data_IF_780876071809
#
_entry.id   IF_780876071809
#
_cell.length_a   1.000
_cell.length_b   1.000
_cell.length_c   1.000
_cell.angle_alpha   90.00
_cell.angle_beta   90.00
_cell.angle_gamma   90.00
#
_symmetry.space_group_name_H-M   'P 1'
#
loop_
_entity.id
_entity.type
_entity.pdbx_description
1 polymer ?
#
# COMPACT_ATOMS: atom_id res chain seq x y z
N UNK A 1 -27.52 -8.07 7.68
CA UNK A 1 -26.03 -7.09 7.45
C UNK A 1 -25.59 -7.18 6.15
N UNK A 2 -25.06 -6.44 5.35
CA UNK A 2 -24.52 -6.31 4.41
C UNK A 2 -23.17 -7.66 4.52
N UNK A 3 -22.43 -8.43 3.74
CA UNK A 3 -21.45 -9.04 3.90
C UNK A 3 -20.56 -8.46 2.78
N UNK A 4 -19.38 -8.56 3.01
CA UNK A 4 -17.94 -8.06 1.80
C UNK A 4 -16.51 -9.33 2.39
N UNK A 5 -16.09 -9.79 1.55
CA UNK A 5 -15.04 -10.89 1.88
C UNK A 5 -13.44 -9.85 0.80
N UNK A 6 -12.80 -9.18 1.66
CA UNK A 6 -11.69 -9.16 1.77
C UNK A 6 -10.73 -10.12 1.08
N UNK A 7 -10.66 -10.64 -0.22
CA UNK A 7 -9.30 -11.52 -0.94
C UNK A 7 -8.02 -11.37 -1.19
N UNK A 8 -7.15 -11.79 -0.56
CA UNK A 8 -5.62 -11.40 -0.45
C UNK A 8 -5.08 -12.35 -0.87
N UNK A 9 -3.78 -12.44 -1.33
CA UNK A 9 -2.78 -13.58 -1.41
C UNK A 9 -1.76 -13.18 -0.95
N UNK A 10 -0.82 -14.14 -0.48
CA UNK A 10 0.12 -14.24 0.55
C UNK A 10 0.23 -13.12 1.40
N UNK A 11 -0.43 -12.48 1.81
CA UNK A 11 -0.47 -11.84 3.12
C UNK A 11 0.07 -11.87 4.48
N UNK A 12 -0.03 -13.27 4.41
CA UNK A 12 -0.13 -13.93 5.75
C UNK A 12 1.46 -15.00 5.84
N UNK A 13 1.97 -14.75 4.47
CA UNK A 13 3.28 -15.31 4.23
C UNK A 13 4.72 -13.97 4.62
N UNK A 14 4.25 -13.23 5.01
CA UNK A 14 5.47 -12.16 5.12
C UNK A 14 4.98 -10.74 6.28
N UNK A 15 4.58 -11.85 7.19
CA UNK A 15 3.76 -11.50 8.27
C UNK A 15 4.86 -9.69 9.41
N UNK A 16 6.51 -9.22 9.07
CA UNK A 16 7.20 -8.71 9.09
C UNK A 16 6.77 -7.75 8.19
N UNK A 17 5.75 -7.49 6.86
CA UNK A 17 5.69 -6.98 6.31
C UNK A 17 4.38 -6.13 6.65
N UNK A 18 4.59 -5.42 7.72
CA UNK A 18 3.35 -4.69 8.18
C UNK A 18 2.89 -3.30 7.73
N UNK A 19 3.44 -2.82 6.15
CA UNK A 19 2.79 -1.78 5.57
C UNK A 19 2.14 -2.84 4.97
N UNK A 20 2.82 -3.95 4.22
CA UNK A 20 1.05 -4.72 3.74
C UNK A 20 0.06 -5.35 4.50
N UNK A 21 0.26 -5.55 5.65
CA UNK A 21 -0.93 -6.12 6.73
C UNK A 21 -1.99 -4.34 6.93
N UNK A 22 -0.97 -3.09 7.08
CA UNK A 22 -2.16 -1.76 6.95
C UNK A 22 -2.98 -2.12 5.57
N UNK A 23 -2.22 -2.12 4.56
CA UNK A 23 -3.34 -1.55 3.41
C UNK A 23 -4.74 -2.87 3.29
N UNK A 24 -4.54 -3.76 4.03
CA UNK A 24 -5.35 -4.81 3.96
C UNK A 24 -6.20 -4.75 5.61
N UNK A 25 -5.99 -4.11 6.83
CA UNK A 25 -6.68 -3.51 8.01
C UNK A 25 -7.06 -2.11 7.37
N UNK A 26 -6.76 -1.51 6.87
CA UNK A 26 -7.72 -0.10 6.19
C UNK A 26 -8.70 -0.05 5.67
N UNK A 27 -9.07 -1.58 4.72
CA UNK A 27 -10.43 -1.83 4.18
C UNK A 27 -11.11 -2.55 5.64
N UNK A 28 -10.87 -3.57 5.89
CA UNK A 28 -11.56 -4.38 7.21
C UNK A 28 -11.86 -3.03 7.91
N UNK A 29 -11.20 -2.04 8.47
CA UNK A 29 -11.58 -1.05 9.51
C UNK A 29 -12.61 -0.43 8.83
N UNK A 30 -12.16 0.06 7.87
CA UNK A 30 -13.19 1.40 7.15
C UNK A 30 -14.35 0.63 7.04
N UNK A 31 -14.51 -0.90 6.38
CA UNK A 31 -15.87 -1.52 6.08
C UNK A 31 -16.40 -1.29 7.57
N UNK A 32 -16.24 -2.15 8.42
CA UNK A 32 -16.55 -2.64 9.48
C UNK A 32 -17.13 -1.06 10.39
N UNK A 33 -16.83 0.09 10.37
CA UNK A 33 -17.27 1.17 10.14
C UNK A 33 -18.25 2.14 9.76
N UNK A 34 -18.64 1.35 8.53
CA UNK A 34 -19.78 1.87 7.62
C UNK A 34 -20.98 0.71 8.26
N UNK A 35 -20.77 -0.30 8.58
CA UNK A 35 -21.37 -0.99 9.09
C UNK A 35 -21.62 -2.68 8.37
N UNK A 36 -20.39 -2.67 7.74
CA UNK A 36 -20.60 -3.57 6.82
C UNK A 36 -19.67 -4.47 7.66
N UNK A 37 -20.41 -5.75 7.50
CA UNK A 37 -19.89 -7.11 8.07
C UNK A 37 -18.43 -8.09 6.93
N UNK A 38 -17.44 -7.43 7.55
CA UNK A 38 -16.30 -8.04 6.51
C UNK A 38 -15.45 -8.89 7.08
N UNK A 39 -15.33 -9.58 5.93
CA UNK A 39 -14.51 -11.11 5.96
C UNK A 39 -12.91 -10.89 5.17
N UNK A 40 -11.67 -11.27 6.12
CA UNK A 40 -10.53 -11.26 5.22
C UNK A 40 -10.24 -12.68 5.28
N UNK A 41 -10.53 -13.13 3.76
CA UNK A 41 -9.53 -14.15 2.99
C UNK A 41 -8.26 -14.44 2.73
N UNK A 42 -7.33 -14.78 2.96
CA UNK A 42 -6.00 -14.81 2.00
C UNK A 42 -5.42 -16.02 1.82
N UNK A 43 -5.21 -16.01 0.59
CA UNK A 43 -4.79 -17.96 -0.20
C UNK A 43 -3.34 -17.54 0.47
N UNK A 44 -2.99 -18.57 0.57
CA UNK A 44 -1.34 -19.11 1.30
C UNK A 44 -0.71 -20.41 0.56
N UNK A 45 0.01 -19.82 -0.63
CA UNK A 45 0.75 -21.28 -1.62
C UNK A 45 1.41 -22.15 -0.11
N UNK A 46 2.06 -22.89 -0.79
CA UNK A 46 2.79 -24.47 0.34
C UNK A 46 4.04 -23.24 0.39
N UNK A 47 4.48 -23.83 1.63
CA UNK A 47 5.17 -23.08 2.28
C UNK A 47 6.40 -24.31 2.42
N UNK A 48 7.22 -24.06 1.67
CA UNK A 48 8.86 -25.11 1.63
C UNK A 48 9.52 -24.80 2.75
N UNK A 49 9.45 -25.48 3.63
CA UNK A 49 10.30 -25.27 4.57
C UNK A 49 12.12 -25.36 4.76
N UNK A 50 12.88 -25.78 3.09
CA UNK A 50 13.71 -25.04 2.82
C UNK A 50 13.96 -23.75 2.16
N UNK A 51 13.21 -23.29 1.87
CA UNK A 51 13.15 -22.00 1.16
C UNK A 51 12.62 -20.97 2.02
N UNK A 52 11.94 -20.94 2.87
CA UNK A 52 11.19 -19.83 3.69
C UNK A 52 11.47 -19.96 4.91
N UNK A 53 12.12 -18.76 5.48
CA UNK A 53 12.70 -18.76 7.05
C UNK A 53 11.44 -18.66 7.93
N UNK A 54 10.05 -19.06 7.65
CA UNK A 54 9.45 -19.33 8.93
C UNK A 54 8.12 -20.94 8.84
N UNK A 55 8.24 -21.46 9.71
CA UNK A 55 7.30 -22.26 9.56
C UNK A 55 5.58 -21.87 9.43
N UNK A 56 4.38 -23.02 9.16
CA UNK A 56 3.33 -22.54 8.41
C UNK A 56 3.01 -22.27 10.01
N UNK A 57 3.22 -22.58 10.73
CA UNK A 57 2.53 -22.58 12.30
C UNK A 57 3.08 -20.93 12.78
N UNK A 58 4.05 -20.93 12.59
CA UNK A 58 4.40 -19.47 12.82
C UNK A 58 3.59 -18.39 12.44
N UNK A 59 3.64 -18.35 10.34
CA UNK A 59 3.17 -17.62 9.87
C UNK A 59 1.20 -17.71 10.06
N UNK A 60 0.90 -18.39 10.92
CA UNK A 60 -0.89 -18.60 10.88
C UNK A 60 -0.70 -18.12 12.45
N UNK A 61 0.22 -18.20 12.97
CA UNK A 61 0.08 -17.70 14.37
C UNK A 61 -0.12 -15.96 14.50
N UNK A 62 1.18 -15.41 13.73
CA UNK A 62 1.00 -14.58 13.76
C UNK A 62 -0.08 -13.61 12.68
N UNK A 63 -0.22 -14.17 11.65
CA UNK A 63 -1.71 -13.68 11.19
C UNK A 63 -3.27 -13.61 12.12
N UNK A 64 -3.53 -14.10 13.15
CA UNK A 64 -4.31 -14.77 13.97
C UNK A 64 -3.81 -13.38 15.35
N UNK A 65 -3.22 -13.39 15.71
CA UNK A 65 -2.57 -12.14 16.65
C UNK A 65 -2.72 -11.17 16.14
N UNK A 66 -2.60 -10.80 15.10
CA UNK A 66 -2.68 -9.59 14.02
C UNK A 66 -4.48 -9.64 13.81
N UNK A 67 -4.99 -10.43 13.51
CA UNK A 67 -6.96 -10.25 13.44
C UNK A 67 -7.47 -10.23 15.01
N UNK A 68 -6.93 -10.50 16.00
CA UNK A 68 -7.29 -10.72 17.21
C UNK A 68 -6.75 -9.83 18.11
N UNK A 69 -5.91 -8.48 17.79
CA UNK A 69 -5.76 -7.36 18.23
C UNK A 69 -6.33 -6.22 17.63
N UNK A 70 -7.05 -6.58 16.11
CA UNK A 70 -7.90 -5.69 15.50
C UNK A 70 -9.05 -6.25 15.43
N UNK A 71 -9.78 -6.94 15.97
CA UNK A 71 -11.14 -7.57 16.65
C UNK A 71 -11.70 -8.41 15.60
N UNK A 72 -10.65 -9.10 14.69
CA UNK A 72 -11.41 -10.06 13.30
C UNK A 72 -10.81 -11.26 13.10
N UNK A 73 -10.93 -11.78 14.77
CA UNK A 73 -10.07 -13.27 14.88
C UNK A 73 -11.21 -14.12 14.14
N UNK A 74 -12.40 -13.55 14.36
CA UNK A 74 -13.68 -14.59 13.75
C UNK A 74 -14.20 -14.27 12.48
N UNK A 75 -13.51 -13.49 11.77
CA UNK A 75 -13.64 -12.92 10.93
C UNK A 75 -12.36 -12.86 9.84
N UNK A 76 -11.70 -14.16 9.66
CA UNK A 76 -10.84 -14.55 8.73
C UNK A 76 -10.64 -15.47 8.53
N UNK A 77 -10.12 -16.52 7.66
CA UNK A 77 -9.36 -17.76 6.85
C UNK A 77 -8.35 -17.40 6.33
N UNK A 78 -7.15 -18.38 6.24
CA UNK A 78 -6.05 -18.51 5.68
C UNK A 78 -6.48 -19.77 4.68
N UNK A 79 -6.52 -19.75 3.51
CA UNK A 79 -6.77 -21.02 2.79
C UNK A 79 -5.18 -20.93 1.91
N UNK A 80 -4.92 -22.30 3.04
CA UNK A 80 -3.26 -22.73 2.15
C UNK A 80 -3.32 -24.10 1.21
N UNK A 81 -2.66 -23.69 0.76
CA UNK A 81 -2.24 -24.42 -0.80
C UNK A 81 -3.50 -25.16 -1.36
N UNK A 82 -4.20 -24.30 -1.71
CA UNK A 82 -5.29 -24.14 -2.90
C UNK A 82 -6.45 -25.47 -2.08
N UNK A 83 -6.82 -24.91 -0.74
CA UNK A 83 -7.31 -25.24 0.42
C UNK A 83 -7.23 -26.97 0.68
N UNK A 84 -6.20 -27.00 0.95
CA UNK A 84 -5.69 -28.19 1.53
C UNK A 84 -5.84 -27.82 2.98
N UNK A 85 -5.89 -27.25 3.54
CA UNK A 85 -6.14 -26.50 5.11
C UNK A 85 -6.81 -25.35 5.26
N UNK A 86 -7.60 -24.73 5.91
CA UNK A 86 -7.93 -23.61 6.25
C UNK A 86 -7.98 -23.41 7.78
N UNK A 87 -7.33 -22.42 8.09
CA UNK A 87 -6.99 -21.61 9.67
C UNK A 87 -7.91 -20.39 9.61
N UNK A 88 -8.39 -20.12 11.26
CA UNK A 88 -9.57 -18.94 11.21
C UNK A 88 -11.00 -20.13 11.39
N UNK A 89 -11.75 -19.61 10.28
CA UNK A 89 -13.22 -20.11 10.32
C UNK A 89 -13.02 -21.31 9.04
N UNK A 90 -13.93 -22.17 9.48
CA UNK A 90 -14.22 -23.76 8.45
C UNK A 90 -14.46 -23.30 7.13
N UNK A 91 -13.89 -24.45 6.45
CA UNK A 91 -14.03 -24.46 5.10
C UNK A 91 -15.48 -24.35 4.63
N UNK A 92 -16.42 -25.14 5.80
CA UNK A 92 -17.48 -24.88 5.40
C UNK A 92 -18.28 -23.58 5.74
N UNK A 93 -17.83 -23.07 6.60
CA UNK A 93 -17.82 -21.47 7.15
C UNK A 93 -17.71 -20.58 5.53
N UNK A 94 -16.53 -20.98 5.14
CA UNK A 94 -16.19 -20.54 3.71
C UNK A 94 -16.70 -20.42 2.57
N UNK A 95 -17.96 -21.62 2.52
CA UNK A 95 -18.64 -21.76 1.72
C UNK A 95 -19.67 -21.20 1.78
N UNK A 96 -20.42 -21.18 3.20
CA UNK A 96 -21.87 -20.55 3.70
C UNK A 96 -21.61 -19.01 3.17
N UNK A 97 -20.03 -18.44 3.74
CA UNK A 97 -19.95 -16.85 3.19
C UNK A 97 -19.98 -16.73 2.12
N UNK A 98 -19.58 -17.42 0.62
CA UNK A 98 -18.95 -17.41 -0.58
C UNK A 98 -21.21 -17.38 -0.69
N UNK A 99 -21.77 -18.15 -1.15
CA UNK A 99 -23.17 -17.80 -0.98
C UNK A 99 -23.76 -16.55 -1.15
N UNK A 100 -23.76 -16.25 0.15
CA UNK A 100 -24.46 -14.98 1.53
C UNK A 100 -23.67 -13.38 1.15
N UNK A 101 -22.36 -13.53 0.91
CA UNK A 101 -21.73 -12.52 0.27
C UNK A 101 -22.38 -11.33 -0.73
N UNK A 102 -21.98 -10.36 -0.86
CA UNK A 102 -22.30 -9.43 -1.35
C UNK A 102 -21.44 -8.90 -2.33
N UNK A 103 -20.27 -9.03 -1.94
CA UNK A 103 -18.79 -8.02 -2.41
C UNK A 103 -18.01 -9.19 -2.46
N UNK A 104 -17.28 -9.39 -3.48
CA UNK A 104 -15.87 -9.91 -3.28
C UNK A 104 -14.56 -8.64 -3.84
N UNK A 105 -14.29 -7.95 -3.07
CA UNK A 105 -12.70 -6.79 -2.96
C UNK A 105 -11.74 -7.96 -3.43
N UNK A 106 -11.36 -8.28 -4.72
CA UNK A 106 -9.75 -9.41 -5.09
C UNK A 106 -9.09 -8.03 -4.69
N UNK A 107 -8.14 -7.92 -3.74
CA UNK A 107 -6.89 -7.12 -4.07
C UNK A 107 -5.93 -7.21 -4.80
N UNK A 108 -5.30 -6.61 -5.84
CA UNK A 108 -4.52 -6.86 -6.72
C UNK A 108 -4.99 -8.15 -8.01
N UNK A 109 -6.11 -8.88 -7.68
CA UNK A 109 -6.54 -9.57 -8.81
C UNK A 109 -6.12 -11.09 -8.44
N UNK A 110 -4.97 -11.25 -6.88
CA UNK A 110 -4.54 -12.11 -7.29
C UNK A 110 -5.60 -13.99 -6.62
N UNK A 111 -6.62 -13.61 -6.87
CA UNK A 111 -7.32 -15.01 -6.46
C UNK A 111 -7.33 -15.61 -7.99
N UNK A 112 -7.15 -17.23 -7.50
CA UNK A 112 -7.08 -17.95 -8.84
C UNK A 112 -8.65 -18.44 -9.39
N UNK A 113 -8.95 -18.62 -10.79
CA UNK A 113 -10.22 -18.60 -11.11
C UNK A 113 -10.47 -20.02 -10.29
N UNK A 114 -9.72 -20.96 -10.02
CA UNK A 114 -10.46 -22.03 -9.42
C UNK A 114 -10.70 -21.48 -7.66
N UNK A 115 -10.64 -19.91 -7.28
CA UNK A 115 -10.78 -19.90 -6.06
C UNK A 115 -12.87 -19.98 -5.71
N UNK A 116 -13.29 -20.47 -4.51
CA UNK A 116 -14.51 -20.56 -4.77
C UNK A 116 -14.78 -19.24 -4.13
N UNK A 117 -14.26 -17.77 -3.97
CA UNK A 117 -14.89 -16.68 -3.45
C UNK A 117 -14.76 -15.99 -5.05
N UNK A 118 -14.53 -16.67 -5.97
CA UNK A 118 -14.97 -16.08 -7.45
C UNK A 118 -16.13 -16.61 -7.92
N UNK A 119 -17.22 -17.24 -7.16
CA UNK A 119 -18.33 -17.70 -7.53
C UNK A 119 -19.77 -16.30 -6.40
N UNK A 120 -18.82 -15.64 -5.87
CA UNK A 120 -19.46 -14.32 -5.20
C UNK A 120 -20.22 -13.39 -6.40
N UNK A 121 -21.37 -13.18 -7.27
CA UNK A 121 -21.86 -12.08 -7.90
C UNK A 121 -21.17 -10.85 -7.86
N UNK A 122 -20.58 -9.99 -7.40
CA UNK A 122 -20.18 -8.96 -7.69
C UNK A 122 -18.80 -8.72 -7.23
N UNK A 123 -18.04 -8.83 -7.97
CA UNK A 123 -16.32 -9.40 -8.03
C UNK A 123 -15.65 -7.97 -8.16
N UNK A 124 -15.08 -7.15 -7.83
CA UNK A 124 -14.52 -6.02 -7.63
C UNK A 124 -12.72 -6.43 -7.78
N UNK A 125 -12.50 -6.32 -8.80
CA UNK A 125 -10.70 -5.96 -8.90
C UNK A 125 -10.15 -4.48 -8.40
N UNK A 126 -9.63 -4.70 -7.65
CA UNK A 126 -9.05 -3.46 -6.40
C UNK A 126 -7.38 -3.64 -7.05
N UNK A 127 -6.81 -2.57 -8.27
CA UNK A 127 -5.38 -2.43 -8.41
C UNK A 127 -4.66 -1.26 -7.26
N UNK A 128 -3.77 -2.36 -6.56
CA UNK A 128 -2.78 -1.21 -6.02
C UNK A 128 -1.31 -0.89 -6.72
N UNK A 129 -1.26 -1.32 -7.70
CA UNK A 129 -0.21 -1.25 -8.71
C UNK A 129 -0.34 -0.82 -10.03
N UNK A 130 -0.88 0.54 -10.25
CA UNK A 130 -0.75 0.94 -11.43
C UNK A 130 0.02 1.37 -12.05
N UNK A 131 -0.28 0.71 -13.60
CA UNK A 131 0.72 0.83 -14.73
C UNK A 131 1.60 -0.68 -14.57
N UNK A 132 1.62 -1.03 -13.73
CA UNK A 132 2.53 -2.34 -13.86
C UNK A 132 1.21 -3.49 -14.19
N UNK A 133 -0.22 -3.37 -12.93
CA UNK A 133 -0.87 -3.98 -13.22
C UNK A 133 -1.22 -3.90 -15.05
N UNK A 134 -1.34 -2.81 -15.37
CA UNK A 134 -1.88 -2.54 -16.93
C UNK A 134 -1.08 -3.53 -17.74
N UNK A 135 0.49 -3.17 -17.64
CA UNK A 135 1.50 -3.60 -18.60
C UNK A 135 1.40 -5.17 -18.90
N UNK A 136 1.22 -6.13 -17.19
CA UNK A 136 0.75 -7.39 -17.41
C UNK A 136 -0.46 -8.02 -17.84
N UNK A 137 -1.33 -7.32 -17.78
CA UNK A 137 -2.56 -7.88 -18.40
C UNK A 137 -2.25 -7.21 -19.84
N UNK A 138 -1.22 -6.72 -20.75
CA UNK A 138 -0.96 -6.88 -22.05
C UNK A 138 -0.36 -7.94 -22.58
N UNK A 139 0.24 -8.86 -21.31
CA UNK A 139 1.06 -9.91 -21.53
C UNK A 139 0.61 -11.46 -21.38
N UNK A 140 0.05 -11.24 -19.95
CA UNK A 140 -1.01 -12.43 -19.60
C UNK A 140 -2.07 -12.09 -18.56
N UNK A 141 -2.63 -13.03 -18.65
CA UNK A 141 -4.33 -13.63 -17.83
C UNK A 141 -4.01 -13.13 -16.41
N UNK A 142 -4.42 -11.55 -16.20
CA UNK A 142 -4.68 -10.78 -15.21
C UNK A 142 -5.79 -10.89 -14.34
N UNK A 143 -6.86 -11.80 -15.29
CA UNK A 143 -8.01 -11.52 -14.38
C UNK A 143 -9.00 -11.06 -14.77
N UNK A 144 -8.55 -9.81 -15.31
CA UNK A 144 -9.85 -8.79 -15.47
C UNK A 144 -11.31 -9.77 -15.78
N UNK A 145 -11.37 -10.14 -16.71
CA UNK A 145 -12.72 -10.66 -17.03
C UNK A 145 -13.83 -11.71 -16.31
N UNK A 146 -13.28 -11.67 -15.01
CA UNK A 146 -13.72 -12.61 -13.92
C UNK A 146 -14.12 -11.78 -13.37
N UNK A 147 -14.06 -10.46 -13.38
CA UNK A 147 -14.37 -8.95 -12.31
C UNK A 147 -15.69 -8.24 -13.04
N UNK A 148 -16.21 -8.11 -12.26
CA UNK A 148 -17.38 -6.68 -12.77
C UNK A 148 -17.56 -5.51 -12.54
N UNK A 149 -16.29 -4.82 -11.33
CA UNK A 149 -15.72 -3.54 -11.01
C UNK A 149 -14.59 -3.32 -11.34
N UNK A 150 -14.16 -2.45 -11.24
CA UNK A 150 -12.79 -1.71 -11.01
C UNK A 150 -12.37 -1.16 -10.66
N UNK A 151 -11.19 -0.81 -9.61
CA UNK A 151 -11.11 0.22 -8.74
C UNK A 151 -9.67 -0.06 -9.21
N UNK A 152 -9.06 1.58 -8.85
CA UNK A 152 -7.45 2.23 -8.87
C UNK A 152 -7.20 2.73 -8.10
N UNK A 153 -5.71 2.81 -7.68
CA UNK A 153 -5.28 3.38 -7.15
C UNK A 153 -4.57 4.96 -7.91
N UNK A 154 -4.42 4.46 -9.26
CA UNK A 154 -3.87 4.93 -10.08
C UNK A 154 -4.91 6.55 -10.41
N UNK A 155 -4.48 7.56 -10.32
CA UNK A 155 -5.69 8.84 -10.41
C UNK A 155 -5.49 9.37 -11.71
N UNK A 156 -4.60 8.79 -12.35
CA UNK A 156 -4.57 9.49 -13.61
C UNK A 156 -5.14 8.13 -14.89
N UNK A 157 -5.25 6.94 -14.51
CA UNK A 157 -6.06 6.18 -15.27
C UNK A 157 -7.32 6.06 -15.68
N UNK A 158 -7.21 6.13 -16.69
CA UNK A 158 -8.32 6.22 -17.59
C UNK A 158 -8.66 7.67 -17.88
N UNK A 159 -7.39 8.67 -17.88
CA UNK A 159 -7.15 9.98 -18.71
C UNK A 159 -6.54 10.21 -19.68
N UNK A 160 -5.94 11.17 -20.21
CA UNK A 160 -5.35 11.19 -21.59
C UNK A 160 -3.52 11.30 -20.95
N UNK A 161 -3.40 11.34 -19.75
CA UNK A 161 -2.10 11.60 -19.10
C UNK A 161 -1.31 10.03 -18.81
N UNK A 162 -2.31 8.95 -18.76
CA UNK A 162 -1.91 7.95 -18.45
C UNK A 162 -1.59 7.24 -19.72
N UNK A 163 -0.20 6.51 -20.10
CA UNK A 163 0.59 6.05 -21.19
C UNK A 163 0.45 4.56 -21.45
N UNK A 164 -0.41 3.86 -20.46
CA UNK A 164 -0.42 2.46 -20.81
C UNK A 164 -2.00 2.21 -21.37
N UNK A 165 -2.38 0.91 -21.68
CA UNK A 165 -3.35 0.55 -21.93
C UNK A 165 -4.51 0.42 -21.17
N UNK A 166 -5.76 0.55 -20.93
CA UNK A 166 -6.48 0.64 -20.26
C UNK A 166 -7.21 -1.24 -20.28
N UNK A 167 -6.85 -2.12 -21.45
CA UNK A 167 -7.13 -3.26 -21.42
C UNK A 167 -8.54 -3.23 -21.95
N UNK A 168 -9.51 -2.47 -21.94
CA UNK A 168 -10.45 -2.51 -22.45
C UNK A 168 -11.84 -2.68 -21.27
N UNK A 169 -10.91 -1.78 -19.85
CA UNK A 169 -11.32 -1.86 -18.45
C UNK A 169 -11.84 -0.66 -18.35
N UNK A 170 -13.17 -0.36 -17.80
CA UNK A 170 -13.21 0.90 -17.60
C UNK A 170 -13.30 0.97 -15.62
N UNK A 171 -11.86 1.78 -15.71
CA UNK A 171 -11.09 1.83 -14.47
C UNK A 171 -12.01 3.18 -13.28
N UNK A 172 -12.38 2.77 -12.06
CA UNK A 172 -12.63 3.89 -11.31
C UNK A 172 -11.55 4.51 -10.35
N UNK A 173 -10.60 5.36 -10.19
CA UNK A 173 -9.88 6.09 -9.51
C UNK A 173 -10.39 5.98 -8.01
N UNK A 174 -9.72 5.55 -6.93
CA UNK A 174 -10.11 5.66 -6.01
C UNK A 174 -8.37 6.12 -5.20
N UNK A 175 -8.66 6.68 -4.28
CA UNK A 175 -7.45 6.77 -3.06
C UNK A 175 -7.06 5.60 -2.15
N UNK A 176 -6.25 5.59 -1.84
CA UNK A 176 -5.78 4.46 -0.72
C UNK A 176 -6.85 4.68 0.74
N UNK A 177 -7.70 3.66 1.15
CA UNK A 177 -8.21 4.22 2.73
C UNK A 177 -7.21 4.21 3.82
N UNK A 178 -7.41 5.16 4.94
CA UNK A 178 -6.79 4.92 5.94
C UNK A 178 -7.44 5.21 6.66
N UNK A 179 -7.86 4.23 7.92
CA UNK A 179 -8.93 4.35 9.02
C UNK A 179 -8.37 5.39 10.07
N UNK A 180 -8.58 6.82 10.22
CA UNK A 180 -8.13 7.65 10.88
C UNK A 180 -8.30 7.73 12.31
N UNK A 181 -9.56 6.48 12.81
CA UNK A 181 -9.61 6.88 14.33
C UNK A 181 -7.84 5.37 15.03
N UNK A 182 -7.44 4.70 13.77
CA UNK A 182 -6.27 3.95 14.37
C UNK A 182 -5.00 4.89 14.20
N UNK A 183 -4.92 5.85 13.12
CA UNK A 183 -4.32 7.27 12.74
C UNK A 183 -3.97 8.64 13.26
N UNK A 184 -4.43 8.34 14.54
CA UNK A 184 -4.34 10.12 15.17
C UNK A 184 -3.76 10.46 15.32
N UNK A 185 -3.57 12.24 14.82
CA UNK A 185 -2.91 12.94 14.73
C UNK A 185 -1.69 13.04 15.97
N UNK A 186 -0.42 13.14 15.45
CA UNK A 186 0.55 13.45 16.79
C UNK A 186 1.57 14.29 15.76
N UNK A 187 1.31 15.68 15.78
CA UNK A 187 1.91 16.50 16.07
C UNK A 187 2.83 16.59 16.93
N UNK A 188 4.29 17.05 16.92
CA UNK A 188 5.26 16.86 17.60
C UNK A 188 6.77 17.56 17.24
N UNK A 189 7.20 19.12 16.97
CA UNK A 189 7.96 19.72 16.39
C UNK A 189 9.10 19.32 16.94
N UNK A 190 9.48 18.17 18.36
CA UNK A 190 10.88 17.92 18.33
C UNK A 190 11.44 16.87 17.44
N UNK A 191 10.20 16.08 16.78
CA UNK A 191 10.80 14.82 15.50
C UNK A 191 11.37 15.38 15.20
N UNK A 192 12.61 15.01 14.76
CA UNK A 192 14.25 15.27 13.54
C UNK A 192 13.58 14.09 12.64
N UNK A 193 13.64 13.08 12.48
CA UNK A 193 13.43 11.97 11.48
C UNK A 193 12.50 12.52 10.60
N UNK A 194 12.96 12.56 9.22
CA UNK A 194 12.15 12.48 8.20
C UNK A 194 12.62 11.04 7.27
N UNK A 195 11.47 10.34 6.74
CA UNK A 195 12.29 9.29 6.56
C UNK A 195 10.69 8.02 5.60
N UNK A 196 11.18 6.84 5.69
CA UNK A 196 9.98 5.68 5.13
C UNK A 196 10.97 4.66 5.63
N UNK A 197 9.15 3.94 5.30
CA UNK A 197 9.65 2.67 5.33
C UNK A 197 9.16 2.00 4.00
N UNK A 198 9.62 0.55 3.88
CA UNK A 198 9.42 0.20 2.25
C UNK A 198 10.52 -0.67 2.05
N UNK A 199 10.73 -1.49 0.42
CA UNK A 199 11.38 -1.88 -0.09
C UNK A 199 12.70 -1.11 -0.83
N UNK A 200 13.74 -1.68 -0.81
CA UNK A 200 14.66 -0.63 -1.91
C UNK A 200 14.46 -0.88 -3.30
N UNK A 201 14.19 -2.54 -3.67
CA UNK A 201 13.72 -2.30 -5.49
C UNK A 201 12.28 -2.58 -5.31
N UNK A 202 11.57 -2.85 -4.44
CA UNK A 202 10.39 -3.78 -5.01
C UNK A 202 10.59 -4.93 -5.90
N UNK A 203 9.02 -5.99 -5.87
CA UNK A 203 9.38 -6.96 -6.78
C UNK A 203 9.08 -6.55 -8.05
N UNK A 204 8.01 -5.51 -8.38
CA UNK A 204 7.30 -5.39 -9.35
C UNK A 204 8.33 -4.78 -10.97
N UNK A 205 8.46 -5.60 -12.08
CA UNK A 205 9.14 -4.92 -13.18
C UNK A 205 8.44 -5.16 -14.31
N UNK A 206 8.46 -4.29 -15.39
CA UNK A 206 7.64 -5.10 -16.59
C UNK A 206 8.55 -4.17 -17.67
N UNK A 207 8.36 -4.97 -18.65
CA UNK A 207 8.60 -4.11 -20.17
C UNK A 207 7.26 -3.85 -21.27
N UNK A 208 7.84 -2.66 -21.66
CA UNK A 208 6.38 -1.89 -22.30
C UNK A 208 6.81 -1.46 -23.56
N UNK A 209 7.13 -1.53 -25.08
CA UNK A 209 7.03 -0.88 -26.02
C UNK A 209 8.52 -0.63 -25.98
N UNK A 210 9.41 -1.34 -25.16
CA UNK A 210 10.79 -1.58 -25.20
C UNK A 210 11.75 -0.39 -23.69
N UNK A 211 10.57 -0.69 -23.24
CA UNK A 211 10.84 0.38 -21.79
C UNK A 211 10.95 -0.28 -20.89
N UNK A 212 11.99 0.34 -19.80
CA UNK A 212 11.49 -0.75 -18.25
C UNK A 212 10.68 -0.03 -17.60
N UNK A 213 9.79 -0.71 -16.86
CA UNK A 213 9.27 0.15 -16.17
C UNK A 213 9.39 -0.62 -14.67
N UNK A 214 10.37 -0.25 -13.60
CA UNK A 214 10.87 -1.12 -12.43
C UNK A 214 10.35 -0.61 -11.09
N UNK A 215 11.65 -1.22 -10.15
CA UNK A 215 11.54 -0.57 -8.53
C UNK A 215 12.29 0.92 -8.45
N UNK A 216 12.12 0.91 -7.02
CA UNK A 216 12.86 2.53 -6.08
C UNK A 216 14.39 2.45 -6.42
N UNK A 217 15.65 1.48 -6.38
CA UNK A 217 16.35 1.69 -6.37
C UNK A 217 17.16 2.44 -7.51
N UNK A 218 17.20 2.55 -8.49
CA UNK A 218 17.34 3.71 -9.46
C UNK A 218 16.93 5.38 -9.52
N UNK A 219 15.77 5.12 -8.69
CA UNK A 219 15.47 7.19 -7.92
C UNK A 219 15.88 7.13 -6.73
N UNK A 220 16.04 6.32 -5.93
CA UNK A 220 17.17 6.54 -4.89
C UNK A 220 18.10 6.73 -5.16
N UNK A 221 19.43 5.96 -6.43
CA UNK A 221 20.66 6.34 -6.93
C UNK A 221 20.43 8.06 -6.96
N UNK A 222 19.64 8.08 -8.17
CA UNK A 222 19.72 9.82 -8.46
C UNK A 222 19.11 11.07 -7.59
N UNK A 223 18.77 10.59 -6.48
CA UNK A 223 18.92 11.25 -4.96
C UNK A 223 19.96 10.80 -4.12
N UNK A 224 20.96 10.13 -4.41
CA UNK A 224 22.00 9.97 -3.67
C UNK A 224 22.95 10.81 -2.63
N UNK A 225 22.80 11.79 -3.09
CA UNK A 225 23.70 12.99 -2.36
C UNK A 225 22.25 14.20 -1.78
N UNK A 226 21.46 13.76 -1.94
CA UNK A 226 20.32 14.91 -0.93
C UNK A 226 20.57 14.78 0.55
N UNK A 227 20.31 13.84 1.46
CA UNK A 227 20.81 14.24 2.76
C UNK A 227 22.07 15.23 3.06
N UNK A 228 23.06 15.14 2.16
CA UNK A 228 24.47 16.04 2.62
C UNK A 228 24.03 17.39 2.20
N UNK A 229 23.38 17.64 0.84
CA UNK A 229 22.95 19.24 0.44
C UNK A 229 21.84 19.10 1.53
N UNK A 230 20.98 18.31 1.49
CA UNK A 230 20.22 19.25 2.58
C UNK A 230 20.31 19.91 3.67
N UNK A 231 21.56 19.02 4.26
CA UNK A 231 21.75 19.15 5.52
C UNK A 231 20.91 17.98 6.55
N UNK A 232 20.00 17.08 6.09
CA UNK A 232 19.12 16.90 6.33
C UNK A 232 18.97 15.35 6.93
N UNK A 233 18.60 14.78 8.03
CA UNK A 233 18.54 13.57 8.51
C UNK A 233 17.48 12.70 8.06
N UNK A 234 18.10 12.13 6.58
CA UNK A 234 16.72 10.92 6.39
C UNK A 234 17.37 9.62 6.51
N UNK A 235 16.41 8.94 7.23
CA UNK A 235 16.34 7.54 7.94
C UNK A 235 15.44 6.96 7.02
N UNK A 236 16.16 5.70 6.23
CA UNK A 236 15.61 4.41 5.57
C UNK A 236 15.17 3.42 6.25
N UNK A 237 14.38 2.89 6.13
CA UNK A 237 13.62 1.51 7.21
C UNK A 237 13.48 0.51 5.86
N UNK A 238 14.04 -0.07 4.95
CA UNK A 238 14.29 -0.30 3.33
C UNK A 238 14.84 -1.84 3.73
N UNK A 239 13.87 -2.85 3.15
CA UNK A 239 14.25 -3.92 2.86
C UNK A 239 15.53 -3.96 1.67
N UNK A 240 16.78 -4.50 2.18
CA UNK A 240 17.46 -4.33 1.37
C UNK A 240 18.19 -5.74 0.92
N UNK A 241 18.02 -6.62 0.11
CA UNK A 241 18.02 -7.91 -0.30
C UNK A 241 19.96 -8.08 -0.59
N UNK A 242 20.08 -9.37 -0.25
CA UNK A 242 21.48 -9.60 -0.45
C UNK A 242 22.60 -9.38 -1.69
N UNK A 243 22.11 -8.84 -2.71
CA UNK A 243 22.17 -8.83 -3.74
C UNK A 243 22.35 -7.45 -4.34
N UNK A 244 22.28 -6.57 -2.81
CA UNK A 244 22.29 -5.18 -3.18
C UNK A 244 22.92 -4.59 -1.63
N UNK A 245 23.59 -5.03 -0.64
CA UNK A 245 24.45 -5.02 0.12
C UNK A 245 25.34 -3.96 0.07
N UNK A 246 25.62 -3.86 -1.33
CA UNK A 246 27.18 -2.66 -1.45
C UNK A 246 26.57 -1.49 -1.36
N UNK A 247 24.73 -1.32 -1.62
CA UNK A 247 24.30 -0.06 -2.08
C UNK A 247 23.89 0.25 -0.31
N UNK A 248 24.08 -0.16 0.89
CA UNK A 248 23.99 -0.28 2.58
C UNK A 248 25.41 0.59 2.47
N UNK A 249 26.49 0.59 2.00
CA UNK A 249 28.05 0.96 2.00
C UNK A 249 27.41 2.40 1.42
N UNK A 250 27.52 2.52 0.15
CA UNK A 250 27.06 4.01 -0.97
C UNK A 250 25.90 5.05 0.00
N UNK A 251 25.07 4.21 0.46
CA UNK A 251 23.90 5.49 0.92
C UNK A 251 24.47 5.75 2.69
N UNK A 252 25.11 4.80 3.18
CA UNK A 252 25.66 5.40 4.45
C UNK A 252 26.98 6.71 4.16
N UNK A 253 27.62 6.29 2.96
CA UNK A 253 28.56 7.20 3.00
C UNK A 253 28.09 8.61 2.25
N UNK A 254 27.01 8.48 1.78
CA UNK A 254 26.23 9.97 1.45
C UNK A 254 25.07 10.52 1.97
N UNK A 255 25.53 10.08 3.86
CA UNK A 255 24.74 10.62 4.67
C UNK A 255 23.56 9.97 4.85
N UNK A 256 22.91 8.93 3.64
CA UNK A 256 21.79 8.20 4.70
C UNK A 256 21.80 7.50 5.97
N UNK A 257 20.97 7.19 6.65
CA UNK A 257 20.80 6.70 7.38
C UNK A 257 19.89 5.08 6.93
N UNK A 258 20.49 3.99 7.26
CA UNK A 258 19.76 2.81 7.00
C UNK A 258 19.44 1.96 7.99
N UNK A 259 18.04 1.74 8.08
CA UNK A 259 17.92 0.91 9.40
C UNK A 259 17.12 -0.22 8.87
N UNK A 260 17.56 -1.32 9.65
CA UNK A 260 16.81 -2.76 9.90
C UNK A 260 14.59 -2.42 9.77
N UNK A 261 14.47 -2.43 8.73
CA UNK A 261 12.81 -2.70 8.70
C UNK A 261 11.88 -3.70 9.26
N UNK A 262 12.64 -4.24 9.79
CA UNK A 262 12.24 -5.44 10.64
C UNK A 262 11.75 -5.10 11.97
N UNK A 263 13.14 -4.55 12.55
CA UNK A 263 13.22 -4.04 14.00
C UNK A 263 12.58 -3.05 14.13
N UNK A 264 12.04 -1.60 13.24
CA UNK A 264 11.65 -0.55 13.51
C UNK A 264 9.99 -0.67 12.97
N UNK A 265 10.05 -1.70 12.22
CA UNK A 265 7.93 -1.40 11.59
C UNK A 265 7.75 -2.82 10.85
N UNK A 266 8.17 -3.97 12.06
CA UNK A 266 8.04 -5.43 11.61
C UNK A 266 6.39 -5.98 12.12
N UNK A 267 5.88 -4.86 12.52
CA UNK A 267 4.52 -5.33 12.97
C UNK A 267 3.74 -4.06 13.28
N UNK A 268 2.09 -4.14 13.33
CA UNK A 268 1.23 -3.11 12.57
C UNK A 268 1.35 -2.02 13.41
N UNK A 269 1.94 -1.99 14.99
CA UNK A 269 2.38 -1.39 16.22
C UNK A 269 3.63 -0.25 16.22
N UNK A 270 4.65 -1.25 15.44
CA UNK A 270 5.71 -0.79 15.38
C UNK A 270 5.84 0.17 14.38
N UNK A 271 5.23 -0.29 13.04
CA UNK A 271 5.18 0.68 12.12
C UNK A 271 4.60 2.12 12.35
N UNK A 272 3.10 2.02 12.73
CA UNK A 272 2.36 3.00 13.52
C UNK A 272 2.97 3.88 13.98
N UNK A 273 3.81 3.59 15.10
CA UNK A 273 4.92 4.04 16.17
C UNK A 273 5.91 4.81 15.09
N UNK A 274 6.92 3.93 14.25
CA UNK A 274 7.58 4.70 13.33
C UNK A 274 6.72 5.77 12.44
N UNK A 275 5.96 5.68 12.10
CA UNK A 275 5.20 7.02 11.13
C UNK A 275 4.99 7.91 12.18
N UNK A 276 4.46 7.76 13.45
CA UNK A 276 4.02 8.79 13.82
C UNK A 276 5.15 9.45 14.70
N UNK A 277 6.40 9.04 15.16
CA UNK A 277 7.67 9.73 15.78
C UNK A 277 8.07 10.43 14.67
N UNK A 278 7.81 10.34 13.20
CA UNK A 278 8.69 11.25 12.37
C UNK A 278 8.04 12.34 12.65
N UNK A 279 8.94 13.30 11.85
CA UNK A 279 9.16 14.48 11.35
C UNK A 279 8.03 14.65 10.13
N UNK A 280 8.71 13.86 9.48
CA UNK A 280 7.97 14.02 7.95
C UNK A 280 8.08 12.59 7.28
N UNK A 281 7.47 12.31 6.36
CA UNK A 281 7.78 11.31 5.11
C UNK A 281 8.73 11.71 3.80
N UNK A 282 9.53 11.13 3.40
CA UNK A 282 10.52 11.28 2.19
C UNK A 282 10.63 9.97 1.66
N UNK A 283 9.98 9.95 0.35
CA UNK A 283 9.72 9.06 -0.23
C UNK A 283 9.68 9.05 -1.90
N UNK A 284 10.05 8.05 -2.57
CA UNK A 284 10.30 7.56 -3.67
C UNK A 284 9.32 6.80 -4.24
N UNK A 285 9.20 6.70 -5.61
CA UNK A 285 8.18 5.95 -6.31
C UNK A 285 9.07 4.70 -7.00
N UNK A 286 8.31 3.88 -6.99
CA UNK A 286 9.01 2.99 -8.04
C UNK A 286 8.91 3.19 -9.63
N UNK A 287 9.98 2.96 -10.50
CA UNK A 287 10.18 4.13 -11.78
C UNK A 287 8.56 3.61 -12.72
N UNK A 288 8.04 2.62 -12.33
CA UNK A 288 6.54 2.09 -13.13
C UNK A 288 5.64 2.95 -13.04
N UNK A 289 5.79 3.81 -11.83
CA UNK A 289 4.66 4.97 -11.43
C UNK A 289 4.87 5.95 -12.21
N UNK A 290 6.07 6.58 -12.42
CA UNK A 290 6.64 7.60 -12.67
C UNK A 290 6.43 7.74 -13.92
N UNK A 291 7.31 6.83 -14.77
CA UNK A 291 6.83 6.68 -16.13
C UNK A 291 5.64 6.29 -16.98
N UNK A 292 4.90 5.65 -16.12
CA UNK A 292 3.23 5.42 -17.06
C UNK A 292 2.13 6.49 -16.32
N UNK A 293 2.91 7.80 -15.74
CA UNK A 293 2.11 8.91 -14.97
C UNK A 293 1.07 8.30 -14.24
N UNK A 294 1.54 7.52 -13.62
CA UNK A 294 0.01 6.37 -12.88
C UNK A 294 -0.99 7.47 -12.30
N UNK A 295 -0.37 8.52 -11.63
CA UNK A 295 -0.97 9.27 -10.38
C UNK A 295 -0.96 8.51 -9.08
N UNK A 296 -0.46 7.32 -8.75
CA UNK A 296 -0.20 7.05 -7.91
C UNK A 296 0.20 7.60 -6.50
N UNK A 297 -0.52 7.87 -5.68
CA UNK A 297 -0.27 7.85 -3.60
C UNK A 297 -0.13 6.75 -3.11
N UNK A 298 1.01 6.31 -2.58
CA UNK A 298 1.31 5.26 -1.56
C UNK A 298 0.24 5.35 -0.30
N UNK A 299 -0.30 3.89 -0.02
CA UNK A 299 -0.59 3.84 1.63
C UNK A 299 -0.12 4.22 2.45
N UNK A 300 1.22 3.91 2.44
CA UNK A 300 2.06 4.49 3.63
C UNK A 300 1.54 6.09 3.38
N UNK A 301 1.70 7.01 2.38
CA UNK A 301 1.80 8.57 2.76
C UNK A 301 0.57 8.64 3.34
N UNK A 302 -0.66 7.93 2.85
CA UNK A 302 -2.21 8.52 3.52
C UNK A 302 -1.85 8.06 5.15
N UNK A 303 -1.00 7.41 5.43
CA UNK A 303 -0.57 6.86 7.02
C UNK A 303 -0.13 8.34 7.42
N UNK A 304 1.10 8.63 6.80
CA UNK A 304 1.85 10.02 7.63
C UNK A 304 0.84 11.19 7.61
N UNK A 305 -0.18 11.20 6.15
CA UNK A 305 -0.44 12.23 6.03
C UNK A 305 -1.89 12.44 7.30
N UNK A 306 -2.79 11.51 7.67
CA UNK A 306 -3.32 11.09 8.50
C UNK A 306 -2.84 11.65 10.16
N UNK A 307 -1.59 10.81 10.65
CA UNK A 307 -1.10 11.68 11.22
C UNK A 307 -0.67 12.49 12.04
N UNK A 308 -0.66 13.19 10.66
CA UNK A 308 -0.37 15.48 10.89
C UNK A 308 1.22 15.05 10.20
N UNK A 309 1.38 13.96 9.89
CA UNK A 309 3.15 14.68 8.95
C UNK A 309 3.15 14.41 7.77
N UNK A 310 3.69 15.99 7.30
CA UNK A 310 3.79 16.04 5.92
C UNK A 310 4.82 14.97 5.14
N UNK A 311 3.91 15.18 3.91
CA UNK A 311 4.72 14.04 2.78
C UNK A 311 5.78 14.43 1.77
N UNK A 312 6.67 14.48 1.54
CA UNK A 312 7.74 14.88 0.55
C UNK A 312 7.71 13.37 -0.14
N UNK A 313 6.78 13.55 -1.71
CA UNK A 313 6.94 11.97 -2.45
C UNK A 313 6.94 12.20 -3.61
N UNK A 314 8.34 11.85 -4.59
CA UNK A 314 8.45 11.72 -5.59
C UNK A 314 6.66 11.80 -6.93
N UNK A 315 6.92 12.69 -7.67
CA UNK A 315 5.91 12.85 -8.62
C UNK A 315 5.74 11.92 -9.46
N UNK A 316 4.51 11.36 -9.20
CA UNK A 316 3.61 10.09 -10.12
C UNK A 316 2.72 10.54 -11.58
N UNK A 317 2.88 12.23 -11.01
CA UNK A 317 1.41 12.88 -11.51
C UNK A 317 0.34 13.43 -11.32
N UNK A 318 -0.03 13.17 -9.64
CA UNK A 318 -1.07 13.26 -9.07
C UNK A 318 -1.34 15.00 -8.26
N UNK A 319 -0.37 15.77 -8.72
CA UNK A 319 -0.23 17.29 -8.09
C UNK A 319 -1.94 18.04 -8.63
N UNK A 320 -2.07 17.21 -9.61
CA UNK A 320 -3.74 18.51 -10.00
C UNK A 320 -5.02 18.19 -8.88
N UNK A 321 -4.78 16.80 -8.57
CA UNK A 321 -5.53 16.50 -7.21
C UNK A 321 -5.29 17.32 -5.91
N UNK A 322 -4.11 17.74 -5.61
CA UNK A 322 -3.88 18.46 -3.81
C UNK A 322 -3.45 19.61 -4.20
N UNK A 323 -4.06 20.63 -5.12
CA UNK A 323 -3.50 21.89 -5.14
C UNK A 323 -3.23 22.90 -4.01
N UNK A 324 -1.71 23.11 -4.32
CA UNK A 324 -1.22 24.07 -3.32
C UNK A 324 -0.38 23.66 -2.43
N UNK A 325 -0.02 22.32 -2.36
CA UNK A 325 1.20 21.58 -2.11
C UNK A 325 1.76 21.95 -0.15
N UNK A 326 0.52 22.13 0.36
CA UNK A 326 0.50 21.89 1.78
C UNK A 326 0.25 20.57 2.30
N UNK A 327 0.86 20.48 3.46
CA UNK A 327 0.96 18.98 3.82
C UNK A 327 1.55 17.48 2.92
N UNK A 328 1.22 18.04 1.58
CA UNK A 328 2.02 16.94 0.34
C UNK A 328 2.83 17.47 -0.39
N UNK A 329 3.96 17.45 -0.68
CA UNK A 329 4.03 18.26 -1.53
C UNK A 329 5.59 17.05 -2.32
N UNK A 330 5.00 17.30 -3.50
CA UNK A 330 5.95 16.56 -4.96
C UNK A 330 6.67 17.11 -5.14
N UNK A 331 8.34 15.90 -5.74
CA UNK A 331 9.48 17.01 -6.02
C UNK A 331 9.68 15.52 -7.57
N UNK A 332 10.19 15.96 -8.42
CA UNK A 332 10.67 15.77 -9.81
C UNK A 332 11.95 14.72 -10.01
N UNK A 333 13.20 16.35 -9.04
CA UNK A 333 14.73 16.08 -9.22
C UNK A 333 15.02 16.33 -8.04
N UNK A 334 16.54 16.25 -7.71
CA UNK A 334 17.17 17.03 -6.29
C UNK A 334 16.73 18.31 -6.11
N UNK A 335 17.09 19.39 -6.84
CA UNK A 335 16.60 20.74 -6.73
C UNK A 335 15.20 20.89 -5.98
N UNK A 336 14.20 20.59 -7.12
CA UNK A 336 12.50 20.35 -6.12
C UNK A 336 12.86 19.54 -4.59
N UNK A 337 13.51 18.36 -4.35
CA UNK A 337 13.19 17.90 -3.16
C UNK A 337 13.93 17.97 -2.32
N UNK A 338 15.28 19.41 -2.44
CA UNK A 338 16.02 20.06 -1.42
C UNK A 338 14.88 21.05 -1.20
N UNK A 339 14.57 21.83 -2.01
CA UNK A 339 13.59 23.08 -1.74
C UNK A 339 12.41 22.72 -1.02
N UNK A 340 11.66 21.20 -0.96
CA UNK A 340 10.48 21.16 -0.29
C UNK A 340 10.91 20.91 1.01
N UNK A 341 12.06 20.11 1.38
CA UNK A 341 12.80 19.80 2.61
C UNK A 341 12.29 21.47 3.40
N UNK A 342 13.12 22.56 2.44
CA UNK A 342 13.71 23.39 3.29
C UNK A 342 12.14 23.98 3.94
N UNK A 343 11.05 23.83 2.40
CA UNK A 343 9.76 24.49 2.94
C UNK A 343 8.96 24.15 4.14
N UNK A 344 9.19 22.59 4.55
CA UNK A 344 8.72 22.04 5.87
C UNK A 344 9.12 22.91 6.65
N UNK A 345 10.16 23.15 7.18
CA UNK A 345 10.99 23.67 8.06
C UNK A 345 10.72 25.59 8.21
N UNK A 346 9.61 25.78 7.35
CA UNK A 346 9.31 27.49 7.77
C UNK A 346 8.06 27.73 7.95
N UNK A 347 7.31 26.65 8.03
CA UNK A 347 5.70 26.49 8.54
C UNK A 347 5.50 25.29 8.86
N UNK A 348 6.13 24.96 9.55
CA UNK A 348 5.74 22.91 10.13
C UNK A 348 4.57 22.99 10.42
N UNK A 349 4.44 23.24 11.75
CA UNK A 349 2.89 23.13 12.50
C UNK A 349 1.99 23.62 11.20
N UNK A 350 1.90 24.51 10.17
CA UNK A 350 0.95 24.59 8.74
C UNK A 350 1.25 23.24 8.32
N UNK A 351 2.04 22.31 7.41
CA UNK A 351 1.97 21.50 7.03
C UNK A 351 1.46 20.47 8.05
N UNK A 352 1.73 20.42 9.35
CA UNK A 352 0.73 19.05 9.80
C UNK A 352 -0.39 19.24 9.69
N UNK A 353 -1.20 20.49 9.91
CA UNK A 353 -2.22 20.69 9.78
C UNK A 353 -2.89 20.38 8.59
N UNK A 354 -2.31 21.00 7.78
CA UNK A 354 -2.25 20.81 6.05
C UNK A 354 -2.83 18.89 5.66
N UNK A 355 -1.73 18.51 6.30
CA UNK A 355 -1.36 16.77 6.06
C UNK A 355 -2.61 16.51 6.74
N UNK A 356 -2.99 16.42 8.03
CA UNK A 356 -4.06 15.73 8.73
C UNK A 356 -5.26 16.07 7.94
N UNK A 357 -5.73 17.43 7.23
CA UNK A 357 -7.06 17.88 6.78
C UNK A 357 -6.87 17.42 5.38
N UNK A 358 -5.92 16.64 4.57
CA UNK A 358 -6.10 15.81 3.59
C UNK A 358 -6.54 15.07 3.79
N UNK A 359 -5.75 14.13 4.53
CA UNK A 359 -6.02 12.83 4.67
C UNK A 359 -7.47 12.65 5.64
N UNK A 360 -8.23 13.62 6.24
CA UNK A 360 -9.97 13.77 6.45
C UNK A 360 -10.47 13.89 5.03
N UNK A 361 -10.35 14.49 4.16
CA UNK A 361 -10.80 15.08 3.12
C UNK A 361 -10.88 13.96 2.10
N UNK A 362 -9.98 13.38 2.11
CA UNK A 362 -9.34 12.60 0.64
C UNK A 362 -9.03 11.01 0.69
N UNK A 363 -8.81 10.92 1.83
CA UNK A 363 -8.25 9.51 2.68
C UNK A 363 -8.94 8.68 3.49
N UNK A 364 -9.89 9.00 3.63
CA UNK A 364 -10.58 8.95 5.13
C UNK A 364 -11.11 7.66 4.23
N UNK A 365 -11.09 6.43 5.32
CA UNK A 365 -11.44 5.13 5.10
C UNK A 365 -12.88 4.49 4.70
N UNK A 366 -13.94 5.73 5.43
CA UNK A 366 -15.36 5.45 5.59
C UNK A 366 -15.74 6.36 4.02
N UNK A 367 -15.35 7.53 4.00
CA UNK A 367 -15.24 8.55 2.36
C UNK A 367 -15.46 7.52 1.13
N UNK A 368 -13.70 7.14 1.12
CA UNK A 368 -13.41 5.99 0.27
C UNK A 368 -14.51 4.88 0.19
N UNK A 369 -14.54 4.37 1.06
CA UNK A 369 -15.14 2.79 0.71
C UNK A 369 -16.81 2.73 0.40
N UNK A 370 -17.46 4.15 1.12
CA UNK A 370 -18.57 4.28 0.97
C UNK A 370 -19.12 4.93 -0.67
N UNK A 371 -17.78 5.50 -1.32
CA UNK A 371 -17.87 5.69 -2.92
C UNK A 371 -17.63 4.10 -3.74
N UNK A 372 -17.04 3.28 -3.11
CA UNK A 372 -16.44 1.77 -3.69
C UNK A 372 -18.03 1.08 -3.79
N UNK A 373 -18.46 1.50 -2.38
CA UNK A 373 -19.80 0.45 -2.24
C UNK A 373 -20.90 0.99 -3.18
N UNK A 374 -21.08 1.92 -3.07
CA UNK A 374 -22.31 3.42 -3.69
C UNK A 374 -22.30 2.65 -5.60
N UNK A 375 -20.74 2.63 -5.80
CA UNK A 375 -20.60 2.22 -7.40
C UNK A 375 -20.59 0.78 -7.57
N UNK A 376 -20.82 -0.03 -6.39
CA UNK A 376 -21.30 -1.84 -6.87
C UNK A 376 -22.53 -1.86 -6.51
N UNK A 377 -23.53 -0.64 -6.15
CA UNK A 377 -25.17 -0.72 -5.84
C UNK A 377 -25.21 -1.24 -4.79
N UNK A 378 -24.25 -0.39 -3.44
CA UNK A 378 -24.22 -1.05 -2.28
C UNK A 378 -24.87 -0.04 -1.13
#
# INVERSE_FOLDING_TARGET
MKQVVLGTHETSRWPEFAGSTWVRLQYMLGLTKLGIECFWVDRLAAVDPLTHSHTLEYLVERFDRTARQFGFHDRYCIVYNDGEKHFGFSESSLKSLTESAHLLLNISGHLPPSSQLMRIPRRAYVDVDPGFTHIWATQVDMGLGRHNFFFTTGQNVGTPHFKIPLNGVNWQAILPPVALDHWPARIDGSCKRVGTVGDWRGSQHAVYEGEYYGGKRREYIELLHLPRIAECAIELALCIGPEDWEDIGLLKSSRWKVLDPFLYAGDPYSYREFVQTSRAEFSVAKSGYVKSNSGWISDRTACYLASGKPALVQSTGCEWKFPGQKGLITFRNLEEAIAALKAFDRDYDAHCRAARQLAEEHFNSQKVLASVLSHVGM
#
